data_IF_362195773232
#
_entry.id   IF_362195773232
#
_cell.length_a   1.000
_cell.length_b   1.000
_cell.length_c   1.000
_cell.angle_alpha   90.00
_cell.angle_beta   90.00
_cell.angle_gamma   90.00
#
_symmetry.space_group_name_H-M   'P 1'
#
loop_
_entity.id
_entity.type
_entity.pdbx_description
1 polymer ?
#
# COMPACT_ATOMS: atom_id res chain seq x y z
N UNK A 1 -4.37 11.88 -1.10
CA UNK A 1 -3.28 12.20 -0.06
C UNK A 1 -4.09 11.15 0.89
N UNK A 2 -5.25 10.90 1.52
CA UNK A 2 -6.14 10.53 2.62
C UNK A 2 -6.46 8.94 2.35
N UNK A 3 -6.68 8.49 1.01
CA UNK A 3 -7.03 6.86 0.14
C UNK A 3 -6.48 6.19 1.07
N UNK A 4 -7.54 4.86 1.68
CA UNK A 4 -7.09 3.71 1.87
C UNK A 4 -6.07 2.83 0.83
N UNK A 5 -5.79 1.91 1.65
CA UNK A 5 -4.98 0.81 1.05
C UNK A 5 -6.16 -0.03 0.79
N UNK A 6 -5.81 -0.49 -0.90
CA UNK A 6 -6.37 -1.91 -0.90
C UNK A 6 -6.28 -3.36 -0.79
N UNK A 7 -6.86 -4.19 -0.47
CA UNK A 7 -7.31 -5.09 0.18
C UNK A 7 -8.38 -6.59 -0.45
N UNK A 8 -8.97 -5.70 -1.32
CA UNK A 8 -10.12 -6.62 -1.71
C UNK A 8 -9.15 -7.67 -2.78
N UNK A 9 -8.34 -7.38 -3.49
CA UNK A 9 -7.83 -8.34 -4.13
C UNK A 9 -7.52 -9.60 -3.51
N UNK A 10 -6.50 -9.66 -2.46
CA UNK A 10 -6.06 -10.22 -1.53
C UNK A 10 -7.28 -11.25 -0.54
N UNK A 11 -8.18 -10.31 -0.42
CA UNK A 11 -9.61 -11.10 0.22
C UNK A 11 -10.13 -12.21 -0.64
N UNK A 12 -10.49 -11.74 -1.89
CA UNK A 12 -10.99 -12.36 -2.70
C UNK A 12 -10.49 -13.91 -2.98
N UNK A 13 -8.64 -14.00 -3.15
CA UNK A 13 -7.55 -15.03 -3.20
C UNK A 13 -8.27 -15.72 -2.37
N UNK A 14 -8.23 -15.07 -0.63
CA UNK A 14 -8.20 -16.06 0.12
C UNK A 14 -9.69 -16.93 0.27
N UNK A 15 -10.66 -15.88 0.59
CA UNK A 15 -11.76 -16.90 0.13
C UNK A 15 -12.08 -17.78 -1.17
N UNK A 16 -11.53 -17.69 -2.36
CA UNK A 16 -12.03 -18.67 -2.84
C UNK A 16 -10.62 -20.02 -2.84
N UNK A 17 -9.12 -19.75 -2.14
CA UNK A 17 -8.40 -20.92 -1.80
C UNK A 17 -9.25 -21.57 -0.45
N UNK A 18 -10.08 -20.85 0.23
CA UNK A 18 -10.71 -21.66 1.51
C UNK A 18 -11.70 -22.15 1.17
N UNK A 19 -12.76 -22.03 0.06
CA UNK A 19 -13.78 -22.36 -0.73
C UNK A 19 -13.80 -23.69 -1.50
N UNK A 20 -12.53 -23.44 -1.78
CA UNK A 20 -11.90 -25.10 -3.12
C UNK A 20 -10.94 -25.71 -2.46
N UNK A 21 -10.40 -25.61 -1.19
CA UNK A 21 -9.89 -26.61 -0.78
C UNK A 21 -10.30 -27.24 0.67
N UNK A 22 -11.38 -26.45 1.10
CA UNK A 22 -12.76 -26.90 2.09
C UNK A 22 -11.75 -26.90 3.96
N UNK A 23 -10.26 -26.15 3.60
CA UNK A 23 -9.56 -26.58 4.63
C UNK A 23 -8.46 -25.13 4.89
N UNK A 24 -8.98 -24.74 6.21
CA UNK A 24 -8.33 -23.45 7.09
C UNK A 24 -7.00 -23.60 6.99
N UNK A 25 -6.42 -24.73 7.38
CA UNK A 25 -5.21 -24.55 7.64
C UNK A 25 -4.23 -24.38 6.07
N UNK A 26 -4.90 -24.77 5.33
CA UNK A 26 -4.48 -24.93 3.56
C UNK A 26 -4.48 -23.10 3.35
N UNK A 27 -6.05 -22.60 3.56
CA UNK A 27 -5.75 -21.02 3.05
C UNK A 27 -4.79 -20.24 4.30
N UNK A 28 -4.72 -20.38 5.50
CA UNK A 28 -3.74 -20.23 6.13
C UNK A 28 -2.20 -20.06 5.55
N UNK A 29 -1.90 -20.91 5.13
CA UNK A 29 -1.01 -21.12 4.43
C UNK A 29 -0.74 -20.59 2.88
N UNK A 30 -1.74 -20.91 2.32
CA UNK A 30 -1.59 -20.62 0.88
C UNK A 30 -2.12 -19.19 0.80
N UNK A 31 -3.53 -18.79 0.97
CA UNK A 31 -4.34 -18.02 1.31
C UNK A 31 -3.64 -16.89 2.00
N UNK A 32 -3.05 -16.92 2.99
CA UNK A 32 -2.48 -15.70 3.93
C UNK A 32 -1.04 -15.58 2.71
N UNK A 33 0.16 -16.61 2.01
CA UNK A 33 1.20 -16.11 1.19
C UNK A 33 0.45 -15.33 0.39
N UNK A 34 -0.55 -15.43 -0.41
CA UNK A 34 -1.70 -15.05 -1.79
C UNK A 34 -1.53 -13.44 -1.22
N UNK A 35 -2.36 -13.50 -0.17
CA UNK A 35 -2.97 -12.12 0.37
C UNK A 35 -1.45 -11.33 0.66
N UNK A 36 -0.25 -11.48 0.86
CA UNK A 36 0.64 -10.94 1.42
C UNK A 36 1.63 -10.37 -0.07
N UNK A 37 1.78 -11.54 -1.10
CA UNK A 37 2.69 -11.50 -2.27
C UNK A 37 1.46 -10.40 -3.34
N UNK A 38 0.40 -10.14 -3.24
CA UNK A 38 -0.67 -9.56 -4.09
C UNK A 38 -0.62 -8.26 -3.46
N UNK A 39 -0.62 -7.64 -1.84
CA UNK A 39 -0.99 -6.36 -1.67
C UNK A 39 -0.38 -5.25 -2.32
N UNK A 40 0.76 -5.59 -2.49
CA UNK A 40 1.73 -4.09 -3.02
C UNK A 40 0.99 -4.16 -4.67
N UNK A 41 1.27 -5.45 -5.29
CA UNK A 41 0.80 -5.29 -7.02
C UNK A 41 -0.88 -4.77 -7.04
N UNK A 42 -1.52 -5.03 -6.00
CA UNK A 42 -2.86 -4.30 -5.79
C UNK A 42 -3.20 -2.83 -5.78
N UNK A 43 -2.16 -2.27 -4.88
CA UNK A 43 -2.17 -1.12 -4.75
C UNK A 43 -1.54 -0.08 -5.64
N UNK A 44 -0.44 -0.66 -6.21
CA UNK A 44 0.43 -0.50 -7.17
C UNK A 44 -0.65 0.81 -8.47
N UNK A 45 -1.34 0.86 -9.12
CA UNK A 45 -2.41 1.07 -10.07
C UNK A 45 -2.81 2.48 -9.51
N UNK A 46 -3.14 2.69 -8.23
CA UNK A 46 -3.12 3.86 -7.45
C UNK A 46 -2.28 4.89 -6.71
N UNK A 47 -1.29 3.85 -6.99
CA UNK A 47 0.35 4.62 -5.82
C UNK A 47 0.81 5.14 -6.93
N UNK A 48 0.83 4.47 -7.57
CA UNK A 48 2.18 4.65 -9.07
C UNK A 48 2.43 6.03 -9.72
N UNK A 49 1.18 6.73 -9.81
CA UNK A 49 1.10 8.58 -10.15
C UNK A 49 1.56 9.10 -9.26
N UNK A 50 1.82 8.85 -7.99
CA UNK A 50 2.39 9.44 -6.50
C UNK A 50 3.78 9.55 -6.70
N UNK A 51 4.30 8.04 -7.16
CA UNK A 51 5.54 8.36 -6.60
C UNK A 51 6.88 8.74 -8.45
N UNK A 52 6.07 9.66 -8.77
CA UNK A 52 6.64 10.31 -10.23
C UNK A 52 7.60 11.30 -9.78
N UNK A 53 8.83 11.40 -10.11
CA UNK A 53 9.91 12.18 -9.42
C UNK A 53 9.65 13.88 -9.78
N UNK A 54 9.40 14.73 -9.17
CA UNK A 54 9.40 16.45 -8.95
C UNK A 54 10.66 17.04 -8.50
N UNK A 55 11.27 17.97 -9.23
CA UNK A 55 11.95 18.89 -8.39
C UNK A 55 11.30 19.86 -8.10
N UNK A 56 11.35 20.09 -6.48
CA UNK A 56 10.50 21.00 -5.61
C UNK A 56 11.91 21.80 -4.61
N UNK A 57 11.91 22.98 -5.33
CA UNK A 57 12.69 24.31 -4.43
C UNK A 57 14.34 23.45 -4.64
N UNK A 58 14.77 22.68 -5.73
CA UNK A 58 15.89 22.08 -5.85
C UNK A 58 16.62 21.12 -5.01
N UNK A 59 15.61 20.48 -4.59
CA UNK A 59 15.31 18.77 -4.30
C UNK A 59 14.79 17.94 -4.89
N UNK A 60 14.90 16.28 -4.94
CA UNK A 60 14.41 15.96 -5.69
C UNK A 60 13.56 14.79 -4.87
N UNK A 61 11.79 15.46 -5.36
CA UNK A 61 10.50 15.13 -3.95
C UNK A 61 9.70 14.00 -4.82
N UNK A 62 9.03 12.71 -4.51
CA UNK A 62 7.94 12.18 -5.29
C UNK A 62 6.69 13.33 -4.84
N UNK A 63 5.96 13.15 -5.66
CA UNK A 63 4.57 13.63 -5.80
C UNK A 63 4.23 13.73 -4.69
N UNK A 64 3.75 11.99 -3.94
CA UNK A 64 3.18 11.85 -2.59
C UNK A 64 3.92 12.71 -1.19
N UNK A 65 5.17 12.93 -1.42
CA UNK A 65 6.19 13.85 -0.28
C UNK A 65 5.50 15.20 -0.72
N UNK A 66 5.27 15.53 -1.70
CA UNK A 66 5.00 16.72 -1.81
C UNK A 66 3.64 17.14 -1.22
N UNK A 67 2.79 16.19 -1.31
CA UNK A 67 1.26 16.40 -0.96
C UNK A 67 1.48 16.33 0.57
N UNK A 68 2.36 15.50 1.46
CA UNK A 68 2.74 15.52 2.66
C UNK A 68 3.17 16.95 3.50
N UNK A 69 3.80 17.32 2.26
CA UNK A 69 4.59 18.73 2.39
C UNK A 69 3.49 19.95 2.98
N UNK A 70 2.64 20.19 1.54
CA UNK A 70 2.00 20.97 1.28
C UNK A 70 0.27 21.08 2.20
N UNK A 71 0.04 19.88 2.83
CA UNK A 71 -0.84 19.41 3.21
C UNK A 71 -0.62 19.49 4.59
N UNK A 72 -0.39 20.85 5.44
CA UNK A 72 0.06 20.91 7.02
C UNK A 72 -0.43 19.31 8.21
N UNK A 73 -0.23 19.30 8.40
CA UNK A 73 -0.81 17.88 9.93
C UNK A 73 0.42 18.74 10.87
N UNK A 74 -0.83 19.18 11.68
CA UNK A 74 -0.18 19.72 12.70
C UNK A 74 0.78 18.90 13.90
N UNK A 75 -0.26 17.88 14.24
CA UNK A 75 0.34 16.52 15.47
C UNK A 75 0.81 15.61 14.56
N UNK A 76 1.35 15.81 13.27
CA UNK A 76 2.13 14.38 12.42
C UNK A 76 3.19 14.97 11.41
N UNK A 77 4.16 15.27 12.38
CA UNK A 77 5.38 15.86 11.82
C UNK A 77 6.55 15.08 10.63
N UNK A 78 7.39 15.23 9.66
CA UNK A 78 7.81 14.14 8.89
C UNK A 78 8.55 12.92 9.75
N UNK A 79 9.38 13.45 10.74
CA UNK A 79 10.19 12.68 11.35
C UNK A 79 9.31 11.50 11.88
N UNK A 80 8.14 11.38 12.35
CA UNK A 80 7.38 10.01 12.94
C UNK A 80 7.27 9.20 11.90
N UNK A 81 7.60 9.34 10.83
CA UNK A 81 6.90 8.60 9.60
C UNK A 81 7.86 7.32 9.11
N UNK A 82 7.43 5.96 9.58
CA UNK A 82 7.74 5.01 9.63
C UNK A 82 7.93 4.11 8.06
N UNK A 83 8.96 4.99 7.11
CA UNK A 83 9.37 4.43 6.20
C UNK A 83 10.75 4.23 5.61
N UNK A 84 10.84 3.28 4.41
CA UNK A 84 12.06 3.36 3.54
C UNK A 84 12.94 4.32 4.00
N UNK A 85 14.71 4.22 4.91
CA UNK A 85 15.33 5.37 4.40
C UNK A 85 16.69 5.31 3.48
#
# INVERSE_FOLDING_TARGET
FVFPAILVPGAILLDVILMLSGSYLFAAIVGGLAGGLIFYPGNWPIIAPLHVPVEYNGMLMSIADIQGYNYVRTGTPEYIRMVEK
#
